data_IF_474521762560
#
_entry.id   IF_474521762560
#
_cell.length_a   1.000
_cell.length_b   1.000
_cell.length_c   1.000
_cell.angle_alpha   90.00
_cell.angle_beta   90.00
_cell.angle_gamma   90.00
#
_symmetry.space_group_name_H-M   'P 1'
#
loop_
_entity.id
_entity.type
_entity.pdbx_description
1 polymer ?
#
# COMPACT_ATOMS: atom_id res chain seq x y z
N UNK A 1 -35.87 -56.63 4.31
CA UNK A 1 -34.42 -56.95 4.32
C UNK A 1 -33.59 -56.07 5.08
N UNK A 2 -32.80 -56.58 6.28
CA UNK A 2 -31.76 -55.91 6.22
C UNK A 2 -30.77 -55.77 5.82
N UNK A 3 -30.03 -54.63 5.49
CA UNK A 3 -28.60 -54.75 4.80
C UNK A 3 -27.37 -55.00 5.89
N UNK A 4 -26.65 -55.74 5.16
CA UNK A 4 -25.25 -56.47 6.13
C UNK A 4 -24.46 -55.76 6.47
N UNK A 5 -24.33 -55.93 7.91
CA UNK A 5 -24.09 -55.35 9.47
C UNK A 5 -22.50 -54.71 8.44
N UNK A 6 -21.88 -55.25 7.14
CA UNK A 6 -20.76 -55.00 7.00
C UNK A 6 -21.03 -53.79 5.93
N UNK A 7 -21.71 -53.61 5.28
CA UNK A 7 -21.80 -52.52 4.95
C UNK A 7 -22.28 -50.71 5.33
N UNK A 8 -22.62 -51.35 6.29
CA UNK A 8 -22.92 -49.79 7.15
C UNK A 8 -21.68 -49.16 8.11
N UNK A 9 -20.65 -50.33 8.32
CA UNK A 9 -19.46 -49.71 8.73
C UNK A 9 -18.81 -49.33 7.55
N UNK A 10 -18.78 -49.36 6.35
CA UNK A 10 -18.04 -48.76 5.59
C UNK A 10 -18.58 -46.93 5.05
N UNK A 11 -20.19 -46.93 5.58
CA UNK A 11 -20.74 -45.78 5.10
C UNK A 11 -20.30 -45.14 6.41
N UNK A 12 -20.13 -45.83 7.58
CA UNK A 12 -20.45 -45.00 8.72
C UNK A 12 -18.43 -44.61 8.61
N UNK A 13 -17.63 -45.57 8.78
CA UNK A 13 -16.12 -44.61 7.99
C UNK A 13 -15.87 -43.66 7.03
N UNK A 14 -17.09 -43.49 5.78
CA UNK A 14 -16.92 -42.70 4.53
C UNK A 14 -17.63 -41.79 5.28
N UNK A 15 -18.79 -41.57 5.47
CA UNK A 15 -19.06 -40.51 6.23
C UNK A 15 -18.39 -39.11 7.55
N UNK A 16 -17.43 -39.85 7.95
CA UNK A 16 -16.29 -39.64 9.50
C UNK A 16 -15.81 -39.03 8.27
N UNK A 17 -14.92 -39.84 7.11
CA UNK A 17 -13.79 -39.20 6.50
C UNK A 17 -14.54 -37.94 5.81
N UNK A 18 -15.58 -38.00 5.46
CA UNK A 18 -16.57 -36.95 4.36
C UNK A 18 -16.40 -35.12 5.60
N UNK A 19 -17.00 -35.69 6.64
CA UNK A 19 -17.23 -34.96 7.86
C UNK A 19 -16.10 -33.96 7.51
N UNK A 20 -14.62 -34.53 8.15
CA UNK A 20 -13.10 -34.14 8.81
C UNK A 20 -12.63 -33.48 7.30
N UNK A 21 -12.88 -33.95 6.51
CA UNK A 21 -12.53 -33.14 4.90
C UNK A 21 -12.84 -31.90 4.40
N UNK A 22 -14.27 -31.85 5.37
CA UNK A 22 -15.04 -30.35 5.52
C UNK A 22 -15.34 -29.69 5.99
N UNK A 23 -14.57 -29.85 7.60
CA UNK A 23 -14.21 -29.98 8.77
C UNK A 23 -12.96 -28.78 8.29
N UNK A 24 -12.06 -29.66 7.83
CA UNK A 24 -10.97 -29.22 7.37
C UNK A 24 -10.74 -27.47 6.48
N UNK A 25 -12.01 -27.64 5.37
CA UNK A 25 -12.27 -27.09 4.37
C UNK A 25 -12.40 -25.35 4.65
N UNK A 26 -13.43 -25.87 5.58
CA UNK A 26 -13.93 -24.70 6.50
C UNK A 26 -12.76 -23.96 7.56
N UNK A 27 -11.70 -24.16 7.66
CA UNK A 27 -11.47 -23.49 8.61
C UNK A 27 -10.70 -22.02 7.95
N UNK A 28 -11.12 -21.05 8.05
CA UNK A 28 -10.68 -19.80 7.46
C UNK A 28 -9.31 -19.57 7.95
N UNK A 29 -8.55 -19.65 6.59
CA UNK A 29 -7.07 -19.21 6.31
C UNK A 29 -7.16 -17.42 6.51
N UNK A 30 -6.81 -16.89 7.80
CA UNK A 30 -6.81 -15.61 7.60
C UNK A 30 -5.19 -15.59 7.65
N UNK A 31 -4.90 -15.03 5.92
CA UNK A 31 -3.83 -14.35 5.41
C UNK A 31 -3.49 -13.11 6.13
N UNK A 32 -2.78 -12.44 7.10
CA UNK A 32 -2.57 -11.03 6.87
C UNK A 32 -2.38 -10.14 5.57
N UNK A 33 -3.29 -9.65 5.25
CA UNK A 33 -2.82 -8.13 4.00
C UNK A 33 -2.35 -7.01 4.85
N UNK A 34 -1.04 -7.36 5.19
CA UNK A 34 -0.87 -5.92 5.68
C UNK A 34 -0.24 -5.27 4.79
N UNK A 35 -0.41 -3.88 4.42
CA UNK A 35 0.39 -2.93 3.13
C UNK A 35 2.25 -3.21 3.51
N UNK A 36 2.63 -2.93 2.64
CA UNK A 36 3.92 -2.71 2.34
C UNK A 36 4.57 -1.60 3.16
N UNK A 37 5.49 -1.92 4.37
CA UNK A 37 6.06 -0.72 4.99
C UNK A 37 7.00 -0.51 4.07
N UNK A 38 7.98 0.71 3.77
CA UNK A 38 8.99 0.77 3.42
C UNK A 38 10.08 0.72 4.67
N UNK A 39 11.21 -0.14 4.72
CA UNK A 39 12.20 -0.09 5.20
C UNK A 39 13.03 1.02 6.06
N UNK A 40 13.13 2.04 4.97
CA UNK A 40 13.88 3.35 5.37
C UNK A 40 12.91 4.44 4.39
N UNK A 41 13.16 5.91 5.28
CA UNK A 41 12.31 6.63 5.08
C UNK A 41 12.80 7.65 3.31
N UNK A 42 14.30 7.06 3.36
CA UNK A 42 14.75 6.64 1.59
C UNK A 42 14.30 5.85 0.79
N UNK A 43 13.98 4.96 0.91
CA UNK A 43 13.30 4.25 -0.07
C UNK A 43 12.16 4.61 -1.17
N UNK A 44 12.22 4.34 -2.39
CA UNK A 44 12.03 4.97 -3.27
C UNK A 44 11.37 3.52 -3.71
N UNK A 45 10.16 3.35 -3.50
CA UNK A 45 9.43 2.67 -4.17
C UNK A 45 9.21 2.52 -5.89
N UNK A 46 9.06 3.94 -6.24
CA UNK A 46 8.74 3.93 -7.74
C UNK A 46 9.11 5.84 -8.21
N UNK A 47 10.02 5.43 -9.30
CA UNK A 47 9.95 6.76 -10.13
C UNK A 47 8.86 6.87 -10.85
N UNK A 48 8.20 7.72 -11.29
CA UNK A 48 7.18 8.49 -11.76
C UNK A 48 8.01 9.60 -13.18
N UNK A 49 7.74 8.74 -14.25
CA UNK A 49 8.39 9.73 -15.61
C UNK A 49 7.90 11.24 -15.72
N UNK A 50 8.83 12.27 -15.36
CA UNK A 50 8.62 13.52 -15.92
C UNK A 50 8.06 13.48 -17.24
N UNK A 51 6.54 14.06 -17.33
CA UNK A 51 6.06 14.85 -18.80
C UNK A 51 6.82 15.89 -19.37
N UNK A 52 7.45 15.54 -20.45
CA UNK A 52 8.12 16.75 -21.63
C UNK A 52 7.45 18.35 -20.88
N UNK A 53 6.37 18.33 -21.33
CA UNK A 53 5.38 19.46 -21.01
C UNK A 53 5.49 19.99 -19.85
N UNK A 54 5.12 18.92 -18.60
CA UNK A 54 5.18 19.35 -17.25
C UNK A 54 6.49 20.25 -16.32
N UNK A 55 5.84 21.62 -16.22
CA UNK A 55 6.66 22.79 -16.07
C UNK A 55 6.60 22.74 -13.90
N UNK A 56 5.32 22.14 -13.77
CA UNK A 56 5.40 22.25 -12.54
C UNK A 56 5.81 21.33 -11.45
N UNK A 57 6.22 20.10 -12.44
CA UNK A 57 7.05 19.24 -11.65
C UNK A 57 9.01 19.12 -11.91
N UNK A 58 8.86 19.80 -12.95
CA UNK A 58 10.24 20.74 -12.83
C UNK A 58 10.70 21.51 -12.13
N UNK A 59 9.90 22.60 -12.07
CA UNK A 59 10.26 23.59 -10.51
C UNK A 59 9.96 22.94 -9.28
N UNK A 60 8.88 21.78 -9.61
CA UNK A 60 9.14 21.21 -8.06
C UNK A 60 10.75 20.43 -7.42
N UNK A 61 10.98 19.78 -8.75
CA UNK A 61 12.63 18.74 -8.94
C UNK A 61 13.58 20.03 -8.34
N UNK A 62 13.45 20.77 -8.84
CA UNK A 62 14.71 22.01 -9.06
C UNK A 62 14.61 22.34 -7.37
N UNK A 63 13.56 22.68 -6.85
CA UNK A 63 13.45 23.48 -5.78
C UNK A 63 13.82 22.24 -4.20
N UNK A 64 13.21 21.02 -4.41
CA UNK A 64 13.53 19.72 -3.58
C UNK A 64 15.42 19.26 -3.80
N UNK A 65 15.75 19.65 -5.35
CA UNK A 65 17.43 19.45 -5.07
C UNK A 65 18.18 20.72 -4.53
N UNK A 66 17.55 21.74 -4.70
CA UNK A 66 18.48 22.69 -3.94
C UNK A 66 18.14 22.88 -2.76
N UNK A 67 17.26 22.09 -1.76
CA UNK A 67 16.90 22.24 -0.24
C UNK A 67 17.88 20.71 0.09
N UNK A 68 18.06 19.89 -1.01
CA UNK A 68 18.49 18.92 -0.65
C UNK A 68 20.34 18.79 -0.45
N UNK A 69 20.47 20.21 -1.53
CA UNK A 69 21.84 20.57 -1.65
C UNK A 69 22.46 21.70 -0.24
N UNK A 70 21.47 22.05 0.35
CA UNK A 70 21.28 22.83 1.44
C UNK A 70 19.93 22.85 2.24
N UNK A 71 20.34 21.75 3.22
CA UNK A 71 19.24 21.35 4.28
C UNK A 71 18.52 22.34 5.08
N UNK A 72 19.48 23.14 5.47
CA UNK A 72 19.37 24.47 6.54
C UNK A 72 18.82 26.21 5.81
N UNK A 73 18.87 25.88 4.73
CA UNK A 73 18.75 27.09 4.07
C UNK A 73 17.18 27.23 4.09
N UNK A 74 16.62 28.18 4.90
CA UNK A 74 14.81 28.44 5.34
C UNK A 74 14.71 29.54 4.55
N UNK A 75 14.94 29.34 3.38
CA UNK A 75 14.57 30.40 1.92
C UNK A 75 14.27 29.14 1.16
N UNK A 76 14.91 28.40 0.47
CA UNK A 76 14.90 27.42 -0.24
C UNK A 76 13.91 26.62 0.21
N UNK A 77 13.69 26.25 1.50
CA UNK A 77 12.28 25.19 2.49
C UNK A 77 11.09 26.07 2.05
N UNK A 78 11.08 27.46 2.86
CA UNK A 78 10.17 28.19 2.40
C UNK A 78 9.58 28.56 1.05
N UNK A 79 10.46 28.49 0.07
CA UNK A 79 10.06 28.94 -1.30
C UNK A 79 9.38 27.85 -1.61
N UNK A 80 9.71 26.19 -1.43
CA UNK A 80 9.39 24.56 -1.34
C UNK A 80 8.29 25.00 -0.95
N UNK A 81 7.83 24.54 0.09
CA UNK A 81 6.72 25.07 0.87
C UNK A 81 5.18 26.11 0.01
N UNK A 82 6.03 27.01 -0.03
CA UNK A 82 4.78 28.26 -0.62
C UNK A 82 3.97 27.39 -1.76
N UNK A 83 5.20 27.00 -2.70
CA UNK A 83 4.92 26.32 -4.00
C UNK A 83 4.25 24.75 -3.73
N UNK A 84 4.21 24.50 -2.76
CA UNK A 84 2.77 23.49 -2.84
C UNK A 84 1.82 23.60 -1.78
N UNK A 85 1.60 24.74 -1.04
CA UNK A 85 0.34 25.55 -0.43
C UNK A 85 -0.52 26.39 -2.15
N UNK A 86 0.60 26.49 -2.60
CA UNK A 86 -0.03 27.12 -3.95
C UNK A 86 -0.72 26.16 -5.10
N UNK A 87 -0.20 24.52 -5.40
CA UNK A 87 -0.83 23.87 -5.42
C UNK A 87 -1.98 23.11 -4.94
N UNK A 88 -1.69 22.99 -3.76
CA UNK A 88 -2.99 22.68 -2.62
C UNK A 88 -4.31 23.52 -2.98
N UNK A 89 -4.08 24.65 -3.18
CA UNK A 89 -5.40 25.44 -3.61
C UNK A 89 -5.62 25.79 -4.54
N UNK A 90 -4.82 25.22 -5.83
CA UNK A 90 -5.09 24.95 -7.34
C UNK A 90 -5.85 24.08 -7.68
N UNK A 91 -5.52 22.72 -7.08
CA UNK A 91 -6.01 21.46 -7.35
C UNK A 91 -6.89 20.75 -6.03
N UNK A 92 -7.35 21.67 -4.68
CA UNK A 92 -7.86 21.13 -3.25
C UNK A 92 -7.41 19.75 -3.23
N UNK A 93 -6.45 19.55 -3.49
CA UNK A 93 -5.95 18.00 -2.89
C UNK A 93 -5.00 18.41 -1.71
N UNK A 94 -5.54 17.96 -0.80
CA UNK A 94 -4.85 18.00 0.84
C UNK A 94 -3.21 17.67 0.90
N UNK A 95 -2.48 16.27 0.08
CA UNK A 95 -1.74 15.95 0.07
C UNK A 95 -0.70 17.12 -0.07
N UNK A 96 -0.85 17.63 -0.45
CA UNK A 96 0.38 18.86 -0.99
C UNK A 96 0.39 19.70 0.07
N UNK A 97 -0.46 20.08 1.03
CA UNK A 97 -0.65 20.40 2.73
C UNK A 97 0.44 19.85 3.39
N UNK A 98 0.28 18.61 3.70
CA UNK A 98 1.50 17.80 4.09
C UNK A 98 2.51 17.66 3.56
N UNK A 99 3.22 18.12 2.04
CA UNK A 99 4.48 17.82 1.63
C UNK A 99 5.26 19.55 2.24
N UNK A 100 4.38 20.48 2.74
CA UNK A 100 4.44 21.89 2.53
C UNK A 100 5.37 21.54 3.81
N UNK A 101 5.52 20.85 5.01
CA UNK A 101 6.27 20.75 6.07
C UNK A 101 7.86 20.66 6.12
N UNK A 102 8.04 20.84 4.72
CA UNK A 102 9.24 21.04 3.80
C UNK A 102 10.79 21.56 4.98
#
# INVERSE_FOLDING_TARGET
MKPPLAAAKHILSQAWGITLCLATLALPLSAPAAPRTPSADAEVLERLPLRPGDTTARKFLQLRQALAKTPADASVANTLAQAYFDQAMAKGDPRYIGYAEA
#
